data_IF_916928914646
#
_entry.id   IF_916928914646
#
_cell.length_a   1.000
_cell.length_b   1.000
_cell.length_c   1.000
_cell.angle_alpha   90.00
_cell.angle_beta   90.00
_cell.angle_gamma   90.00
#
_symmetry.space_group_name_H-M   'P 1'
#
loop_
_entity.id
_entity.type
_entity.pdbx_description
1 polymer ?
#
# COMPACT_ATOMS: atom_id res chain seq x y z
N UNK A 1 -10.04 3.90 -12.33
CA UNK A 1 -11.00 2.81 -12.12
C UNK A 1 -11.44 2.73 -10.55
N UNK A 2 -12.52 2.49 -10.28
CA UNK A 2 -13.40 2.99 -8.90
C UNK A 2 -12.46 1.52 -7.84
N UNK A 3 -12.09 2.33 -7.15
CA UNK A 3 -11.17 1.79 -6.01
C UNK A 3 -11.51 0.72 -4.72
N UNK A 4 -13.06 0.21 -4.69
CA UNK A 4 -13.85 -0.38 -3.91
C UNK A 4 -13.38 -1.84 -4.06
N UNK A 5 -12.55 -2.37 -4.75
CA UNK A 5 -11.24 -3.66 -4.56
C UNK A 5 -10.67 -3.55 -3.71
N UNK A 6 -10.16 -2.37 -3.96
CA UNK A 6 -8.49 -2.24 -2.98
C UNK A 6 -8.73 -2.49 -1.64
N UNK A 7 -9.70 -2.28 -0.97
CA UNK A 7 -10.14 -2.56 0.90
C UNK A 7 -10.54 -4.02 1.34
N UNK A 8 -11.44 -4.03 0.35
CA UNK A 8 -11.96 -5.68 0.76
C UNK A 8 -10.91 -6.79 0.02
N UNK A 9 -9.98 -6.51 -0.83
CA UNK A 9 -8.83 -7.19 -1.42
C UNK A 9 -8.10 -7.72 -0.27
N UNK A 10 -7.48 -5.95 0.44
CA UNK A 10 -6.22 -5.85 1.32
C UNK A 10 -6.66 -6.75 2.53
N UNK A 11 -8.45 -6.65 2.78
CA UNK A 11 -9.04 -7.26 3.82
C UNK A 11 -8.72 -8.70 3.86
N UNK A 12 -9.14 -9.35 2.57
CA UNK A 12 -8.94 -11.07 2.29
C UNK A 12 -7.87 -11.22 2.39
N UNK A 13 -6.67 -10.70 1.89
CA UNK A 13 -5.73 -10.95 2.30
C UNK A 13 -5.10 -10.96 3.71
N UNK A 14 -5.57 -10.19 4.48
CA UNK A 14 -5.46 -9.92 5.69
C UNK A 14 -6.12 -11.57 6.85
N UNK A 15 -6.97 -12.02 5.97
CA UNK A 15 -7.44 -13.23 6.67
C UNK A 15 -6.64 -14.82 6.55
N UNK A 16 -5.62 -14.58 5.46
CA UNK A 16 -4.99 -15.74 5.50
C UNK A 16 -3.55 -15.44 6.14
N UNK A 17 -3.64 -16.15 7.74
CA UNK A 17 -2.65 -16.71 8.60
C UNK A 17 -1.40 -16.07 8.38
N UNK A 18 -0.95 -15.23 9.66
CA UNK A 18 0.29 -14.29 10.12
C UNK A 18 1.62 -14.78 9.37
N UNK A 19 1.87 -15.95 8.31
CA UNK A 19 2.97 -15.58 7.42
C UNK A 19 2.84 -14.79 5.96
N UNK A 20 1.99 -14.17 5.63
CA UNK A 20 1.57 -13.53 4.29
C UNK A 20 2.45 -12.43 4.69
N UNK A 21 3.09 -11.30 3.85
CA UNK A 21 4.30 -10.38 3.68
C UNK A 21 2.97 -9.69 2.14
N UNK A 22 2.67 -8.66 2.69
CA UNK A 22 1.41 -8.07 1.73
C UNK A 22 2.58 -6.67 1.45
N UNK A 23 3.01 -6.70 -0.49
CA UNK A 23 3.58 -6.09 -1.63
C UNK A 23 2.54 -4.67 -1.78
N UNK A 24 2.70 -3.54 -1.40
CA UNK A 24 2.44 -2.20 -1.76
C UNK A 24 2.84 -1.70 -3.03
N UNK A 25 2.55 -1.96 -4.15
CA UNK A 25 3.01 -0.83 -5.52
C UNK A 25 2.84 0.32 -5.35
N UNK A 26 3.84 1.31 -5.93
CA UNK A 26 3.90 2.82 -5.89
C UNK A 26 3.46 3.09 -7.33
N UNK A 27 4.14 2.32 -8.39
CA UNK A 27 3.89 2.41 -9.80
C UNK A 27 3.25 1.10 -10.57
N UNK A 28 2.82 1.77 -11.60
CA UNK A 28 1.98 0.24 -12.50
C UNK A 28 2.71 0.38 -14.19
N UNK A 29 2.67 -0.40 -14.89
CA UNK A 29 2.72 -0.12 -16.30
C UNK A 29 1.12 -0.29 -16.73
N UNK A 30 0.69 0.63 -17.36
CA UNK A 30 -0.74 1.14 -18.01
C UNK A 30 -0.09 1.33 -19.06
N UNK A 31 -1.40 1.83 -20.09
CA UNK A 31 -1.36 1.66 -21.95
C UNK A 31 -0.92 3.23 -22.05
N UNK A 32 -0.39 4.23 -20.82
CA UNK A 32 0.10 5.69 -21.55
C UNK A 32 1.31 5.34 -20.89
N UNK A 33 2.20 4.26 -19.99
CA UNK A 33 3.26 4.11 -19.33
C UNK A 33 3.46 3.61 -17.97
N UNK A 34 4.20 4.61 -17.36
CA UNK A 34 4.29 4.20 -15.83
C UNK A 34 3.16 5.21 -15.08
N UNK A 35 2.37 4.34 -14.52
CA UNK A 35 1.36 5.39 -13.57
C UNK A 35 1.18 5.03 -12.07
N UNK A 36 1.17 6.23 -11.33
CA UNK A 36 1.00 6.52 -10.00
C UNK A 36 0.23 5.69 -9.62
N UNK A 37 0.39 4.41 -8.84
CA UNK A 37 -0.93 3.59 -7.90
C UNK A 37 -1.52 4.73 -7.02
N UNK A 38 -0.63 5.68 -6.10
CA UNK A 38 -0.88 6.28 -5.13
C UNK A 38 -1.51 7.96 -5.67
N UNK A 39 -2.47 8.47 -5.79
CA UNK A 39 -2.77 10.13 -6.09
C UNK A 39 -1.96 10.75 -5.23
N UNK A 40 -2.54 10.13 -3.58
CA UNK A 40 -1.94 11.19 -2.61
C UNK A 40 -1.36 10.29 -1.30
N UNK A 41 -0.64 11.21 -0.45
CA UNK A 41 -0.08 9.89 0.72
C UNK A 41 -1.65 9.35 2.11
N UNK A 42 -2.56 9.98 1.90
CA UNK A 42 -3.35 9.54 2.40
C UNK A 42 -3.89 8.16 2.01
N UNK A 43 -3.97 8.09 0.78
CA UNK A 43 -4.19 6.83 -0.05
C UNK A 43 -2.99 5.65 0.90
N UNK A 44 -1.93 5.48 1.15
CA UNK A 44 -0.74 5.08 1.45
C UNK A 44 -0.69 5.00 2.97
N UNK A 45 -1.50 5.82 3.54
CA UNK A 45 -1.84 5.78 4.88
C UNK A 45 -2.38 4.69 5.27
N UNK A 46 -4.07 4.87 4.69
CA UNK A 46 -5.22 4.19 4.76
C UNK A 46 -4.67 2.41 4.41
N UNK A 47 -4.04 2.51 3.52
CA UNK A 47 -3.48 0.79 3.43
C UNK A 47 -2.47 0.46 4.36
N UNK A 48 -1.67 1.34 4.92
CA UNK A 48 -0.70 0.83 6.03
C UNK A 48 -1.63 0.63 6.92
N UNK A 49 -2.82 1.74 7.33
CA UNK A 49 -3.80 1.56 8.69
C UNK A 49 -4.21 0.41 8.65
N UNK A 50 -5.05 -0.22 7.25
CA UNK A 50 -5.86 -1.29 7.53
C UNK A 50 -4.61 -2.63 7.52
N UNK A 51 -3.34 -2.53 7.10
CA UNK A 51 -2.51 -3.78 7.09
C UNK A 51 -1.83 -3.76 8.91
N UNK A 52 -1.79 -2.87 9.50
CA UNK A 52 -0.87 -2.77 11.31
C UNK A 52 -2.47 -3.08 11.53
N UNK A 53 -3.75 -2.28 11.48
CA UNK A 53 -5.22 -2.62 11.90
C UNK A 53 -5.44 -4.33 12.41
N UNK A 54 -4.83 -5.05 11.05
CA UNK A 54 -5.42 -6.77 10.83
C UNK A 54 -4.46 -7.71 11.35
N UNK A 55 -2.86 -6.95 12.00
CA UNK A 55 -1.94 -7.35 12.48
C UNK A 55 -1.01 -7.77 11.75
N UNK A 56 -0.92 -7.74 10.01
CA UNK A 56 -0.14 -8.30 9.37
C UNK A 56 1.66 -7.58 9.54
N UNK A 57 2.38 -9.10 9.80
CA UNK A 57 3.23 -8.64 10.28
C UNK A 57 4.84 -8.08 9.25
N UNK A 58 4.63 -7.93 8.31
CA UNK A 58 5.32 -7.32 7.39
C UNK A 58 4.83 -6.54 6.08
N UNK A 59 4.77 -5.27 5.66
CA UNK A 59 4.35 -4.87 4.32
C UNK A 59 5.61 -4.19 3.41
N UNK A 60 5.94 -4.68 2.18
CA UNK A 60 6.58 -4.55 1.35
C UNK A 60 6.17 -3.46 0.18
N UNK A 61 7.21 -2.30 0.41
CA UNK A 61 6.71 -1.38 -0.14
C UNK A 61 8.00 -1.06 -1.76
N UNK A 62 7.11 -1.38 -2.89
CA UNK A 62 8.11 -1.95 -4.10
C UNK A 62 7.44 -1.05 -5.26
N UNK A 63 8.86 -0.91 -6.69
CA UNK A 63 8.48 0.14 -7.47
C UNK A 63 8.45 1.36 -7.18
N UNK A 64 9.31 2.29 -6.36
CA UNK A 64 9.20 3.29 -5.73
C UNK A 64 8.92 4.88 -6.16
N UNK A 65 8.91 4.72 -7.49
CA UNK A 65 8.92 5.55 -8.24
C UNK A 65 7.28 6.41 -7.61
N UNK A 66 7.70 7.69 -7.99
CA UNK A 66 6.24 8.58 -7.70
C UNK A 66 6.53 8.91 -6.26
N UNK A 67 7.04 8.29 -5.41
CA UNK A 67 7.41 8.56 -3.76
C UNK A 67 7.95 9.62 -3.53
N UNK A 68 8.02 10.75 -2.66
CA UNK A 68 8.64 11.56 -2.48
C UNK A 68 8.15 12.09 -0.80
N UNK A 69 9.02 13.36 -0.28
CA UNK A 69 9.29 13.76 1.23
C UNK A 69 7.31 13.71 2.07
N UNK A 70 6.54 13.70 1.47
CA UNK A 70 5.44 13.34 2.02
C UNK A 70 4.79 11.73 2.14
N UNK A 71 4.87 10.94 0.87
CA UNK A 71 5.00 9.40 1.15
C UNK A 71 6.10 9.18 2.65
N UNK A 72 7.06 9.65 2.38
CA UNK A 72 8.29 9.42 3.41
C UNK A 72 7.57 9.33 5.06
N UNK A 73 7.35 10.52 5.27
CA UNK A 73 6.96 10.95 6.11
C UNK A 73 5.56 10.00 6.92
N UNK A 74 4.49 9.43 5.81
CA UNK A 74 3.29 8.26 6.23
C UNK A 74 4.36 7.59 6.39
N UNK A 75 5.11 6.80 5.27
CA UNK A 75 5.87 5.10 6.18
C UNK A 75 6.69 5.45 7.63
N UNK A 76 7.30 6.30 7.71
CA UNK A 76 7.91 6.74 9.42
C UNK A 76 6.81 6.28 10.35
N UNK A 77 5.77 6.76 9.79
CA UNK A 77 4.81 6.62 11.25
C UNK A 77 4.50 4.95 11.47
N UNK A 78 4.66 4.69 10.57
CA UNK A 78 4.78 2.89 10.86
C UNK A 78 6.08 2.08 11.07
N UNK A 79 7.21 2.36 10.76
CA UNK A 79 8.44 2.22 11.70
C UNK A 79 8.57 2.18 12.91
N UNK A 80 8.64 0.50 13.31
CA UNK A 80 9.32 0.92 14.51
C UNK A 80 10.04 0.26 14.84
#
# INVERSE_FOLDING_TARGET
MPRYESEAALEGLCEQNNKVAIGLGCIAVGISGRTPLFQNPGELDRDLSILKGNKVKEAVIFRLGGLNKRYLRIIKKYLS
#
